data_IF_347722836915
#
_entry.id   IF_347722836915
#
_cell.length_a   1.000
_cell.length_b   1.000
_cell.length_c   1.000
_cell.angle_alpha   90.00
_cell.angle_beta   90.00
_cell.angle_gamma   90.00
#
_symmetry.space_group_name_H-M   'P 1'
#
loop_
_entity.id
_entity.type
_entity.pdbx_description
1 polymer ?
#
# COMPACT_ATOMS: atom_id res chain seq x y z
N UNK A 1 -13.55 28.12 -55.64
CA UNK A 1 -13.84 28.93 -54.11
C UNK A 1 -13.70 27.78 -53.05
N UNK A 2 -12.20 27.15 -53.02
CA UNK A 2 -12.04 26.03 -51.98
C UNK A 2 -11.40 27.04 -50.32
N UNK A 3 -11.88 26.40 -49.28
CA UNK A 3 -11.52 26.71 -47.99
C UNK A 3 -12.31 25.53 -47.28
N UNK A 4 -11.31 24.50 -46.68
CA UNK A 4 -11.58 23.63 -45.49
C UNK A 4 -10.39 24.05 -44.86
N UNK A 5 -10.69 24.58 -43.20
CA UNK A 5 -9.59 24.70 -42.62
C UNK A 5 -9.10 23.53 -41.78
N UNK A 6 -7.14 23.71 -41.56
CA UNK A 6 -6.48 22.65 -41.03
C UNK A 6 -6.86 23.10 -39.37
N UNK A 7 -7.41 22.64 -38.55
CA UNK A 7 -6.61 22.61 -37.21
C UNK A 7 -5.81 22.06 -36.39
N UNK A 8 -4.82 21.77 -36.61
CA UNK A 8 -3.39 20.81 -36.02
C UNK A 8 -3.64 20.77 -34.58
N UNK A 9 -3.03 19.50 -33.52
CA UNK A 9 -2.22 19.84 -32.18
C UNK A 9 -3.01 18.40 -31.22
N UNK A 10 -3.27 17.37 -31.82
CA UNK A 10 -2.63 16.52 -30.44
C UNK A 10 -1.62 15.86 -30.11
N UNK A 11 -1.03 16.49 -28.99
CA UNK A 11 0.42 16.36 -28.90
C UNK A 11 0.56 16.19 -27.22
N UNK A 12 -0.01 15.35 -26.63
CA UNK A 12 0.40 15.18 -24.96
C UNK A 12 0.29 13.66 -25.39
N UNK A 13 1.28 12.83 -25.76
CA UNK A 13 1.96 12.18 -24.11
C UNK A 13 1.89 11.90 -23.66
N UNK A 14 0.67 10.91 -23.74
CA UNK A 14 0.45 9.70 -22.00
C UNK A 14 1.65 9.35 -21.78
N UNK A 15 2.22 9.66 -20.45
CA UNK A 15 3.28 9.14 -19.89
C UNK A 15 2.74 6.98 -19.61
N UNK A 16 3.20 6.34 -20.55
CA UNK A 16 3.77 5.37 -20.30
C UNK A 16 4.24 5.20 -18.87
N UNK A 17 3.70 4.99 -17.92
CA UNK A 17 4.61 4.30 -16.51
C UNK A 17 3.67 3.20 -16.84
N UNK A 18 4.49 2.43 -17.05
CA UNK A 18 3.92 0.37 -17.15
C UNK A 18 4.81 0.32 -15.44
N UNK A 19 3.97 0.10 -14.48
CA UNK A 19 3.69 0.04 -13.00
C UNK A 19 4.27 -1.48 -13.25
N UNK A 20 5.72 -1.43 -12.69
CA UNK A 20 5.60 -3.29 -12.97
C UNK A 20 4.55 -3.93 -11.36
N UNK A 21 4.37 -5.05 -12.52
CA UNK A 21 3.71 -6.21 -11.61
C UNK A 21 3.79 -6.49 -9.81
N UNK A 22 3.40 -6.18 -8.89
CA UNK A 22 3.52 -6.46 -7.33
C UNK A 22 3.37 -7.94 -7.58
N UNK A 23 4.07 -8.96 -6.50
CA UNK A 23 4.35 -10.23 -6.60
C UNK A 23 2.92 -10.99 -5.70
N UNK A 24 2.25 -11.33 -6.54
CA UNK A 24 1.33 -11.74 -5.68
C UNK A 24 1.37 -13.30 -5.19
N UNK A 25 1.89 -13.44 -3.89
CA UNK A 25 2.23 -15.02 -3.74
C UNK A 25 1.57 -15.58 -2.14
N UNK A 26 0.35 -16.17 -2.26
CA UNK A 26 -0.46 -17.00 -1.28
C UNK A 26 0.45 -17.88 -0.62
N UNK A 27 0.64 -17.52 0.56
CA UNK A 27 0.81 -18.87 1.55
C UNK A 27 0.29 -18.67 2.93
N UNK A 28 -0.59 -19.04 3.23
CA UNK A 28 -1.21 -19.66 4.65
C UNK A 28 -0.45 -20.51 5.71
N UNK A 29 0.18 -20.43 6.29
CA UNK A 29 -0.12 -21.22 7.85
C UNK A 29 0.82 -21.22 8.82
N UNK A 30 0.60 -20.94 10.10
CA UNK A 30 1.22 -21.00 11.39
C UNK A 30 1.97 -22.02 11.78
N UNK A 31 2.67 -21.65 12.56
CA UNK A 31 2.67 -21.99 14.22
C UNK A 31 4.35 -21.40 14.79
N UNK A 32 4.28 -20.62 15.89
CA UNK A 32 4.98 -20.55 16.83
C UNK A 32 4.83 -19.78 17.57
N UNK A 33 5.01 -20.84 19.02
CA UNK A 33 4.83 -20.45 20.61
C UNK A 33 5.41 -19.42 21.16
N UNK A 34 4.82 -18.73 22.58
CA UNK A 34 5.27 -17.39 23.09
C UNK A 34 6.30 -17.96 24.00
N UNK A 35 7.19 -17.13 24.02
CA UNK A 35 8.49 -16.96 25.35
C UNK A 35 8.81 -15.63 25.22
N UNK A 36 9.19 -14.62 25.94
CA UNK A 36 9.41 -14.11 26.83
C UNK A 36 10.51 -12.86 26.33
N UNK A 37 10.79 -11.61 26.51
CA UNK A 37 11.89 -11.13 26.81
C UNK A 37 11.62 -9.51 26.50
N UNK A 38 11.70 -8.82 27.29
CA UNK A 38 11.61 -6.99 27.14
C UNK A 38 13.13 -7.07 27.47
N UNK A 39 13.46 -6.21 26.47
CA UNK A 39 14.89 -5.22 26.51
C UNK A 39 14.97 -3.71 25.77
N UNK A 40 14.74 -2.92 26.51
CA UNK A 40 15.18 -1.89 26.15
C UNK A 40 16.63 -1.45 26.52
N UNK A 41 17.59 -1.22 25.31
CA UNK A 41 18.90 -0.94 25.24
C UNK A 41 18.98 -0.01 24.27
N UNK A 42 19.32 1.62 24.66
CA UNK A 42 19.75 2.29 24.00
C UNK A 42 21.07 2.81 24.21
N UNK A 43 21.35 2.38 22.75
CA UNK A 43 22.90 2.81 22.55
C UNK A 43 23.28 3.94 21.35
N UNK A 44 23.45 4.76 21.35
CA UNK A 44 23.71 5.77 20.56
C UNK A 44 25.28 6.17 19.79
N UNK A 45 25.16 4.89 18.88
CA UNK A 45 25.79 4.80 17.47
C UNK A 45 25.65 3.40 16.87
N UNK A 46 25.38 3.63 15.59
CA UNK A 46 25.38 2.88 14.18
C UNK A 46 24.39 1.40 14.87
N UNK A 47 23.07 1.91 15.00
CA UNK A 47 22.15 0.68 15.58
C UNK A 47 21.86 0.25 14.54
N UNK A 48 22.42 -0.64 13.64
CA UNK A 48 21.56 -1.67 12.74
C UNK A 48 20.07 -1.83 13.13
N UNK A 49 19.24 -0.75 12.67
CA UNK A 49 17.76 -1.14 12.96
C UNK A 49 17.30 -2.50 11.95
N UNK A 50 17.16 -3.75 12.54
CA UNK A 50 16.66 -4.82 12.56
C UNK A 50 15.47 -4.93 11.84
N UNK A 51 14.85 -4.85 10.87
CA UNK A 51 13.49 -5.19 10.30
C UNK A 51 13.40 -6.83 10.48
N UNK A 52 11.81 -7.33 10.81
CA UNK A 52 11.73 -8.29 10.90
C UNK A 52 11.39 -9.24 9.49
N UNK A 53 11.83 -10.85 9.94
CA UNK A 53 11.55 -11.23 8.42
C UNK A 53 10.27 -11.95 7.59
N UNK A 54 9.50 -10.91 7.47
CA UNK A 54 8.11 -10.92 7.11
C UNK A 54 8.27 -9.74 5.70
N UNK A 55 6.95 -9.74 5.35
CA UNK A 55 6.98 -9.32 3.76
C UNK A 55 7.37 -7.71 4.42
N UNK A 56 6.47 -6.96 5.29
CA UNK A 56 6.51 -6.02 5.10
C UNK A 56 8.00 -5.20 5.81
N UNK A 57 8.53 -6.15 6.62
CA UNK A 57 10.03 -6.11 7.04
C UNK A 57 10.86 -5.90 5.34
N UNK A 58 10.82 -7.00 4.77
CA UNK A 58 10.99 -7.28 3.61
C UNK A 58 11.54 -5.91 2.29
N UNK A 59 10.01 -4.97 3.13
CA UNK A 59 10.30 -3.94 2.17
C UNK A 59 10.60 -2.87 2.57
N UNK A 60 11.01 -2.98 3.96
CA UNK A 60 11.85 -1.48 4.94
C UNK A 60 13.51 -2.01 4.32
N UNK A 61 13.78 -3.26 4.54
CA UNK A 61 15.12 -3.66 4.32
C UNK A 61 15.76 -3.15 2.68
N UNK A 62 14.17 -3.10 1.67
CA UNK A 62 14.97 -2.64 0.41
C UNK A 62 15.07 -1.42 0.58
N UNK A 63 14.21 -0.79 0.79
CA UNK A 63 13.76 0.99 1.53
C UNK A 63 15.22 1.56 1.52
N UNK A 64 15.90 0.77 3.60
CA UNK A 64 16.86 1.61 4.04
C UNK A 64 18.49 1.31 2.69
N UNK A 65 18.01 -0.24 2.02
CA UNK A 65 19.01 -0.69 1.36
C UNK A 65 19.45 0.93 0.47
N UNK A 66 18.20 1.17 -0.31
CA UNK A 66 18.02 1.69 -1.46
C UNK A 66 18.82 3.58 -0.54
N UNK A 67 18.54 3.54 0.17
CA UNK A 67 19.04 4.86 0.88
C UNK A 67 17.75 6.06 1.06
N UNK A 68 16.84 5.01 1.63
CA UNK A 68 15.51 6.03 2.07
C UNK A 68 15.32 6.93 2.97
N UNK A 69 14.84 7.92 3.03
CA UNK A 69 15.25 9.05 4.27
C UNK A 69 13.71 8.65 5.34
N UNK A 70 13.87 7.55 6.14
CA UNK A 70 12.61 7.53 6.95
C UNK A 70 12.30 8.84 8.02
N UNK A 71 13.27 9.78 7.91
CA UNK A 71 13.08 11.56 8.67
C UNK A 71 12.14 12.27 7.99
N UNK A 72 11.43 12.14 7.04
CA UNK A 72 11.02 12.62 6.43
C UNK A 72 9.36 12.01 5.87
N UNK A 73 8.33 12.78 5.79
CA UNK A 73 7.36 12.41 5.49
C UNK A 73 6.73 12.22 3.68
N UNK A 74 5.98 10.46 3.56
CA UNK A 74 5.85 10.48 2.29
C UNK A 74 4.20 10.21 2.73
N UNK A 75 3.71 10.39 1.21
CA UNK A 75 2.47 9.57 0.85
C UNK A 75 2.58 7.73 0.79
N UNK A 76 1.45 7.24 1.36
CA UNK A 76 1.97 5.99 1.47
C UNK A 76 0.41 5.54 0.80
N UNK A 77 0.52 4.56 -0.01
CA UNK A 77 -0.38 4.04 -0.85
C UNK A 77 -0.96 2.77 -0.05
N UNK A 78 -2.47 2.52 0.85
CA UNK A 78 -2.73 1.47 0.83
C UNK A 78 -4.10 0.52 0.24
N UNK A 79 -3.69 -0.61 -0.35
CA UNK A 79 -5.21 -1.53 -0.99
C UNK A 79 -5.71 -2.65 0.09
N UNK A 80 -6.95 -2.16 -0.06
CA UNK A 80 -8.14 -3.36 0.62
C UNK A 80 -8.23 -4.05 -0.56
N UNK A 81 -7.90 -5.60 -0.34
CA UNK A 81 -8.25 -6.41 -1.27
C UNK A 81 -9.45 -6.95 -0.53
N UNK A 82 -10.68 -6.98 -1.73
CA UNK A 82 -12.00 -8.12 -1.74
C UNK A 82 -12.54 -9.22 -2.45
N UNK A 83 -12.88 -10.27 -1.47
CA UNK A 83 -12.96 -11.31 -1.56
C UNK A 83 -14.37 -11.76 -2.81
N UNK A 84 -15.35 -10.50 -2.92
CA UNK A 84 -16.21 -10.38 -3.56
C UNK A 84 -16.07 -8.80 -4.73
N UNK A 85 -16.83 -9.02 -5.73
CA UNK A 85 -16.28 -7.57 -6.56
C UNK A 85 -17.91 -7.66 -7.17
N UNK A 86 -17.97 -6.03 -7.41
CA UNK A 86 -17.79 -4.91 -6.99
C UNK A 86 -17.92 -4.84 -5.22
N UNK A 87 -17.28 -4.05 -4.06
CA UNK A 87 -17.27 -3.97 -3.41
C UNK A 87 -18.99 -3.03 -3.02
N UNK A 88 -19.14 -3.24 -1.80
CA UNK A 88 -20.78 -2.61 -1.67
C UNK A 88 -21.01 -1.69 -1.04
N UNK A 89 -21.76 -0.26 -1.41
CA UNK A 89 -21.30 0.78 -1.65
C UNK A 89 -21.56 1.13 0.20
N UNK A 90 -21.92 0.26 0.78
CA UNK A 90 -21.55 0.63 2.32
C UNK A 90 -20.14 0.66 2.92
N UNK A 91 -19.47 -0.30 2.09
CA UNK A 91 -17.65 -0.44 2.59
C UNK A 91 -17.39 0.60 1.87
N UNK A 92 -17.79 0.95 0.60
CA UNK A 92 -16.95 1.98 -0.05
C UNK A 92 -17.29 3.82 0.90
N UNK A 93 -18.52 3.59 1.07
CA UNK A 93 -18.09 4.90 2.01
C UNK A 93 -17.90 4.93 3.35
N UNK A 94 -17.88 3.95 4.24
CA UNK A 94 -17.15 3.50 5.40
C UNK A 94 -15.66 4.08 4.91
N UNK A 95 -14.92 3.54 4.22
CA UNK A 95 -13.19 3.49 4.13
C UNK A 95 -12.94 5.06 3.43
N UNK A 96 -13.95 5.29 2.82
CA UNK A 96 -14.14 6.98 2.31
C UNK A 96 -13.92 8.21 3.28
N UNK A 97 -14.78 7.69 4.39
CA UNK A 97 -15.33 8.25 5.32
C UNK A 97 -14.06 8.24 6.43
N UNK A 98 -13.13 7.37 6.98
CA UNK A 98 -12.34 7.24 7.36
C UNK A 98 -11.02 7.54 6.77
N UNK A 99 -10.41 7.53 5.76
CA UNK A 99 -9.37 7.84 5.16
C UNK A 99 -9.73 8.66 4.11
N UNK A 100 -10.44 9.52 3.73
CA UNK A 100 -10.77 10.59 2.74
C UNK A 100 -10.71 10.09 1.48
N UNK A 101 -10.27 10.28 0.65
CA UNK A 101 -10.60 10.12 -1.30
C UNK A 101 -9.91 8.79 -1.47
N UNK A 102 -10.61 8.08 -2.12
CA UNK A 102 -10.46 6.66 -2.58
C UNK A 102 -10.12 6.40 -4.02
N UNK A 103 -9.99 4.95 -4.50
CA UNK A 103 -9.76 4.65 -5.67
C UNK A 103 -10.46 3.52 -6.13
N UNK A 104 -10.94 2.85 -6.99
CA UNK A 104 -11.44 1.42 -7.17
C UNK A 104 -10.54 0.30 -8.30
N UNK A 105 -10.07 -0.15 -7.95
CA UNK A 105 -9.40 -1.39 -8.95
C UNK A 105 -9.95 -2.71 -9.04
N UNK A 106 -10.85 -2.41 -10.06
CA UNK A 106 -11.39 -3.65 -10.68
C UNK A 106 -10.45 -5.64 -10.61
N UNK A 107 -10.98 -6.14 -10.26
CA UNK A 107 -10.39 -7.51 -10.42
C UNK A 107 -9.90 -7.63 -12.05
N UNK A 108 -8.35 -7.56 -11.99
CA UNK A 108 -7.68 -8.20 -13.05
C UNK A 108 -7.49 -9.78 -13.52
N UNK A 109 -6.97 -10.74 -14.34
CA UNK A 109 -6.88 -11.77 -14.40
C UNK A 109 -6.16 -12.02 -13.52
N UNK A 110 -6.68 -13.11 -12.47
CA UNK A 110 -6.30 -14.32 -11.65
C UNK A 110 -6.08 -13.07 -10.27
N UNK A 111 -6.66 -11.60 -10.00
CA UNK A 111 -6.19 -10.71 -8.96
C UNK A 111 -7.83 -10.49 -8.52
N UNK A 112 -7.76 -10.28 -6.90
CA UNK A 112 -8.90 -9.52 -6.62
C UNK A 112 -9.20 -7.99 -6.86
N UNK A 113 -10.07 -7.74 -6.78
CA UNK A 113 -10.07 -5.99 -6.66
C UNK A 113 -10.11 -5.54 -5.78
N UNK A 114 -9.60 -4.38 -5.47
CA UNK A 114 -9.58 -3.77 -4.27
C UNK A 114 -9.92 -1.92 -4.39
N UNK A 115 -9.61 -1.53 -3.27
CA UNK A 115 -9.84 -0.29 -2.78
C UNK A 115 -8.54 0.15 -2.29
N UNK A 116 -8.14 1.63 -2.89
CA UNK A 116 -6.84 2.22 -2.79
C UNK A 116 -7.20 3.50 -1.91
N UNK A 117 -6.40 3.80 -1.05
CA UNK A 117 -6.33 5.07 -0.18
C UNK A 117 -4.99 5.64 0.34
N UNK A 118 -5.02 6.69 0.72
CA UNK A 118 -4.06 7.36 0.39
C UNK A 118 -3.85 8.23 2.16
N UNK A 119 -2.19 7.61 2.53
CA UNK A 119 -2.18 8.75 4.12
C UNK A 119 -0.45 9.32 3.83
N UNK A 120 -0.73 10.00 4.86
CA UNK A 120 0.26 11.06 4.74
C UNK A 120 1.14 10.76 5.96
N UNK A 121 2.25 10.37 6.38
CA UNK A 121 2.78 10.14 7.68
C UNK A 121 4.67 10.04 7.33
N UNK A 122 5.17 10.05 8.33
CA UNK A 122 6.67 9.63 8.23
C UNK A 122 6.58 7.82 8.75
N UNK A 123 6.84 6.80 7.36
CA UNK A 123 7.10 5.69 7.35
C UNK A 123 7.66 5.02 8.52
N UNK A 124 7.01 4.23 9.17
CA UNK A 124 7.59 3.57 10.25
C UNK A 124 6.71 1.96 10.36
N UNK A 125 7.49 0.82 10.75
CA UNK A 125 7.03 -0.55 10.58
C UNK A 125 5.17 -0.77 11.38
N UNK A 126 5.64 -0.23 12.69
CA UNK A 126 4.82 -0.25 13.58
C UNK A 126 3.06 0.37 12.80
N UNK A 127 3.63 1.55 12.23
CA UNK A 127 2.83 2.43 11.82
C UNK A 127 1.91 1.81 10.70
N UNK A 128 2.92 1.06 9.50
CA UNK A 128 2.12 0.27 8.57
C UNK A 128 1.45 -0.80 9.05
N UNK A 129 1.69 -1.47 9.90
CA UNK A 129 1.27 -2.32 10.59
C UNK A 129 -0.18 -2.09 10.69
N UNK A 130 0.05 -0.96 11.68
CA UNK A 130 -1.22 -0.33 12.47
C UNK A 130 -2.51 -0.20 11.80
N UNK A 131 -1.75 0.77 10.53
CA UNK A 131 -2.87 1.26 9.04
C UNK A 131 -3.85 -0.01 8.78
N UNK A 132 -2.44 -1.78 8.39
CA UNK A 132 -2.91 -2.44 8.15
C UNK A 132 -4.06 -3.24 8.46
N UNK A 133 -3.82 -3.19 10.20
CA UNK A 133 -4.58 -3.74 10.86
C UNK A 133 -6.13 -3.19 11.09
N UNK A 134 -6.11 -1.58 11.02
CA UNK A 134 -7.19 -0.46 11.25
C UNK A 134 -8.17 -1.25 10.01
N UNK A 135 -7.53 -0.90 8.99
CA UNK A 135 -8.76 -1.08 7.68
C UNK A 135 -9.21 -2.52 7.38
N UNK A 136 -8.37 -3.44 7.61
CA UNK A 136 -8.62 -4.90 7.62
C UNK A 136 -9.74 -5.47 8.90
N UNK A 137 -9.57 -4.63 10.18
CA UNK A 137 -10.41 -4.77 11.09
C UNK A 137 -12.13 -3.92 10.61
N UNK A 138 -12.15 -2.79 9.96
CA UNK A 138 -12.91 -2.18 9.20
C UNK A 138 -13.98 -2.73 8.22
N UNK A 139 -13.15 -3.34 7.69
CA UNK A 139 -13.63 -3.76 6.04
C UNK A 139 -13.78 -5.37 6.24
N UNK A 140 -13.72 -6.35 6.94
CA UNK A 140 -13.20 -7.61 7.61
C UNK A 140 -14.50 -7.86 7.07
N UNK A 141 -15.57 -7.52 7.50
CA UNK A 141 -17.38 -8.01 7.64
C UNK A 141 -17.43 -8.20 6.08
N UNK A 142 -16.99 -7.59 5.39
CA UNK A 142 -17.15 -7.19 3.87
C UNK A 142 -15.89 -7.73 3.10
N UNK A 143 -15.32 -9.08 3.91
CA UNK A 143 -14.49 -10.23 2.78
C UNK A 143 -13.17 -8.60 2.87
N UNK A 144 -13.06 -7.47 3.14
CA UNK A 144 -11.78 -6.80 2.89
C UNK A 144 -11.23 -7.02 3.48
N UNK A 145 -9.39 -6.95 2.94
CA UNK A 145 -8.10 -7.02 3.89
C UNK A 145 -6.94 -6.42 3.26
N UNK A 146 -6.57 -5.75 4.26
CA UNK A 146 -5.06 -4.83 3.82
C UNK A 146 -3.99 -5.46 4.13
N UNK A 147 -3.18 -5.67 3.14
CA UNK A 147 -1.85 -6.85 2.86
C UNK A 147 -1.16 -6.08 2.55
N UNK A 148 -1.55 -5.10 1.29
CA UNK A 148 -0.26 -4.34 0.49
C UNK A 148 -0.26 -2.70 0.76
N UNK A 149 0.71 -2.18 0.75
CA UNK A 149 0.90 -1.03 0.94
C UNK A 149 1.83 -0.82 -0.13
N UNK A 150 2.55 0.75 -0.54
CA UNK A 150 3.00 1.20 -1.67
C UNK A 150 3.63 2.58 -1.11
N UNK A 151 4.83 2.87 -1.34
CA UNK A 151 5.18 4.70 -0.81
C UNK A 151 6.19 4.94 -2.43
N UNK A 152 5.64 5.97 -3.13
CA UNK A 152 6.12 6.54 -4.45
C UNK A 152 7.20 7.37 -3.76
N UNK A 153 8.26 6.40 -4.49
CA UNK A 153 9.86 6.88 -4.32
C UNK A 153 10.64 7.69 -5.36
N UNK A 154 10.79 9.46 -4.35
CA UNK A 154 10.65 10.85 -5.30
C UNK A 154 12.29 10.24 -6.44
#
# INVERSE_FOLDING_TARGET
MTLTPLIPGSLAQEFGLTMPSMISRRAFSALATMAGGFVCKTTLAGAVVSWPQDADGDIFRRLQKSGFDFSKTYLVDFNIEFETWPPSKEVVAMVKSKYGEIELGPPESGELGYIVFQLKSKLSYEWVLQVQREATALTSRFGGKCESWGVLVP
#
